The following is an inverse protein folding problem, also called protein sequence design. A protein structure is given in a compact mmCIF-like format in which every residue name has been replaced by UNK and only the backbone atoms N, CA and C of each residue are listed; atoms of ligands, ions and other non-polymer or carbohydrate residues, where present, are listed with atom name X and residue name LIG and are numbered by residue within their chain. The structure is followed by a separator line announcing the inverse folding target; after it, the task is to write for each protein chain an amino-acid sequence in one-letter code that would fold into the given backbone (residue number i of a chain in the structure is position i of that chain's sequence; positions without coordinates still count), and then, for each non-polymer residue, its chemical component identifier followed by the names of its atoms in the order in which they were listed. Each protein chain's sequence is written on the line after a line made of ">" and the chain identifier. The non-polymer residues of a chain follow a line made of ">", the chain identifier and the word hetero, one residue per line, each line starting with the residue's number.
data_IF_674871246843
#
_entry.id   IF_674871246843
#
_cell.length_a   1.000
_cell.length_b   1.000
_cell.length_c   1.000
_cell.angle_alpha   90.00
_cell.angle_beta   90.00
_cell.angle_gamma   90.00
#
_symmetry.space_group_name_H-M   'P 1'
#
loop_
_entity.id
_entity.type
_entity.pdbx_description
1 polymer ?
#
# COMPACT_ATOMS: atom_id res chain seq x y z
N UNK A 1 -9.54 12.01 9.48
CA UNK A 1 -9.22 12.24 7.81
C UNK A 1 -10.05 13.79 7.51
N UNK A 2 -9.46 14.98 6.90
CA UNK A 2 -10.44 15.84 6.32
C UNK A 2 -10.61 15.84 5.05
N UNK A 3 -9.46 14.74 4.10
CA UNK A 3 -9.47 14.25 2.86
C UNK A 3 -9.79 12.85 2.75
N UNK A 4 -9.99 12.48 1.47
CA UNK A 4 -10.44 10.85 1.17
C UNK A 4 -8.46 10.50 1.24
N UNK A 5 -8.28 9.35 1.59
CA UNK A 5 -7.01 8.89 1.88
C UNK A 5 -7.15 7.25 0.92
N UNK A 6 -5.36 7.23 0.51
CA UNK A 6 -5.23 6.53 -0.63
C UNK A 6 -4.62 5.33 -0.02
N UNK A 7 -5.13 3.98 -0.38
CA UNK A 7 -4.60 3.07 0.09
C UNK A 7 -3.71 2.05 -0.96
N UNK A 8 -2.89 1.97 -0.63
CA UNK A 8 -1.60 1.36 -2.10
C UNK A 8 -1.13 -0.12 -1.91
N UNK A 9 -1.46 -0.88 -2.99
CA UNK A 9 -0.63 -2.05 -2.63
C UNK A 9 0.60 -1.77 -3.89
N UNK A 10 1.75 -2.33 -3.56
CA UNK A 10 3.51 -2.42 -4.32
C UNK A 10 3.91 -3.39 -4.58
N UNK A 11 4.34 -3.71 -5.60
CA UNK A 11 5.56 -5.07 -5.52
C UNK A 11 5.67 -4.64 -6.84
N UNK A 12 7.25 -5.52 -6.78
CA UNK A 12 7.75 -6.08 -8.55
C UNK A 12 8.10 -7.23 -8.45
N UNK A 13 7.08 -8.21 -9.22
CA UNK A 13 7.40 -9.62 -9.76
C UNK A 13 8.82 -10.13 -9.79
N UNK A 14 9.30 -11.08 -9.49
CA UNK A 14 10.14 -11.97 -9.34
C UNK A 14 10.84 -12.74 -10.58
N UNK A 15 12.20 -12.50 -11.04
CA UNK A 15 12.42 -13.14 -12.67
C UNK A 15 12.09 -14.30 -13.30
N UNK A 16 11.46 -14.54 -13.77
CA UNK A 16 10.30 -15.30 -14.37
C UNK A 16 8.76 -15.06 -14.34
N UNK A 17 7.86 -14.43 -13.09
CA UNK A 17 6.73 -14.00 -13.03
C UNK A 17 5.92 -12.97 -13.85
N UNK A 18 4.99 -12.63 -14.01
CA UNK A 18 4.35 -12.01 -14.52
C UNK A 18 4.01 -10.53 -13.63
N UNK A 19 3.69 -9.34 -14.31
CA UNK A 19 2.87 -9.02 -13.31
C UNK A 19 1.53 -9.12 -13.23
N UNK A 20 0.63 -10.04 -13.71
CA UNK A 20 -0.67 -10.73 -13.73
C UNK A 20 -0.51 -11.79 -12.53
N UNK A 21 0.84 -12.22 -12.58
CA UNK A 21 0.52 -13.44 -11.41
C UNK A 21 1.01 -12.75 -9.82
N UNK A 22 1.68 -11.93 -10.16
CA UNK A 22 1.75 -11.04 -8.75
C UNK A 22 0.08 -10.06 -8.41
N UNK A 23 -0.55 -9.59 -9.67
CA UNK A 23 -1.60 -9.16 -9.04
C UNK A 23 -2.83 -9.92 -8.40
N UNK A 24 -2.85 -11.00 -9.14
CA UNK A 24 -4.11 -12.06 -8.95
C UNK A 24 -3.26 -12.85 -7.48
N UNK A 25 -1.72 -12.88 -7.24
CA UNK A 25 -1.35 -12.83 -5.43
C UNK A 25 -2.20 -11.98 -4.83
N UNK A 26 -1.77 -10.91 -4.86
CA UNK A 26 -2.20 -10.04 -3.94
C UNK A 26 -3.82 -9.86 -3.60
N UNK A 27 -4.50 -10.20 -5.06
CA UNK A 27 -6.31 -10.42 -4.95
C UNK A 27 -6.35 -11.87 -4.15
N UNK A 28 -6.03 -12.78 -3.81
CA UNK A 28 -5.93 -13.83 -3.10
C UNK A 28 -5.84 -13.61 -1.95
N UNK A 29 -4.88 -12.84 -1.91
CA UNK A 29 -4.99 -12.17 -0.24
C UNK A 29 -5.81 -11.26 0.46
N UNK A 30 -5.89 -10.51 -0.64
CA UNK A 30 -7.43 -9.69 -0.02
C UNK A 30 -8.31 -10.41 0.29
N UNK A 31 -9.44 -11.19 -0.93
CA UNK A 31 -9.76 -11.76 -0.40
C UNK A 31 -10.36 -12.59 1.01
N UNK A 32 -9.26 -13.53 1.11
CA UNK A 32 -8.10 -13.95 2.60
C UNK A 32 -8.61 -12.86 3.90
N UNK A 33 -8.46 -11.89 3.17
CA UNK A 33 -8.76 -11.03 4.71
C UNK A 33 -10.18 -10.52 4.82
N UNK A 34 -10.72 -10.51 3.72
CA UNK A 34 -12.17 -10.29 3.74
C UNK A 34 -12.99 -11.47 4.51
N UNK A 35 -12.52 -12.87 4.38
CA UNK A 35 -13.47 -14.04 4.34
C UNK A 35 -13.12 -14.74 5.67
N UNK A 36 -11.49 -14.48 6.09
CA UNK A 36 -10.94 -15.19 7.29
C UNK A 36 -10.32 -14.21 8.42
N UNK A 37 -10.79 -14.30 9.48
CA UNK A 37 -10.52 -13.65 10.64
C UNK A 37 -8.59 -14.02 10.57
N UNK A 38 -8.25 -12.76 10.99
CA UNK A 38 -6.41 -12.71 10.72
C UNK A 38 -6.49 -13.70 12.29
N UNK A 39 -5.40 -14.28 12.50
CA UNK A 39 -4.95 -14.95 13.76
C UNK A 39 -4.74 -13.96 14.73
N UNK A 40 -4.81 -14.06 16.02
CA UNK A 40 -4.35 -13.68 17.67
C UNK A 40 -2.80 -13.71 17.38
N UNK A 41 -2.01 -14.48 16.97
CA UNK A 41 -0.79 -14.80 16.33
C UNK A 41 -0.21 -13.24 16.06
N UNK A 42 -0.61 -13.34 14.20
CA UNK A 42 -0.62 -12.17 13.54
C UNK A 42 -0.98 -10.81 14.02
N UNK A 43 -2.44 -10.87 14.65
CA UNK A 43 -2.44 -9.48 15.06
C UNK A 43 -1.60 -8.60 16.30
N UNK A 44 -1.13 -10.20 16.98
CA UNK A 44 -0.56 -9.43 18.10
C UNK A 44 1.08 -8.66 17.82
N UNK A 45 1.44 -9.56 16.84
CA UNK A 45 2.83 -9.66 15.88
C UNK A 45 3.06 -8.25 15.04
N UNK A 46 1.78 -7.29 14.52
CA UNK A 46 2.11 -6.27 13.83
C UNK A 46 1.52 -5.44 15.20
N UNK A 47 0.73 -5.64 16.38
CA UNK A 47 0.81 -4.63 17.70
C UNK A 47 2.05 -4.35 18.03
N UNK A 48 2.61 -5.70 18.04
CA UNK A 48 4.11 -5.22 18.31
C UNK A 48 4.82 -4.37 17.64
N UNK A 49 4.98 -4.62 16.42
CA UNK A 49 5.32 -3.63 15.75
C UNK A 49 5.51 -2.25 15.62
N UNK A 50 4.30 -2.12 15.56
CA UNK A 50 3.51 -0.68 15.57
C UNK A 50 3.90 0.22 17.06
N UNK A 51 4.38 -0.29 18.10
CA UNK A 51 4.46 -0.22 19.30
C UNK A 51 6.04 0.10 19.20
N UNK A 52 6.96 -0.94 18.81
CA UNK A 52 8.01 -0.44 19.07
C UNK A 52 8.73 1.08 17.81
N UNK A 53 7.71 0.67 16.63
CA UNK A 53 8.03 2.14 15.60
C UNK A 53 7.55 3.79 16.65
N UNK A 54 6.79 3.40 17.53
CA UNK A 54 6.15 4.30 18.05
C UNK A 54 7.53 4.65 19.38
N UNK A 55 7.80 3.97 19.89
CA UNK A 55 8.55 4.24 20.44
C UNK A 55 10.05 4.70 19.84
N UNK A 56 10.27 4.57 18.62
CA UNK A 56 11.76 4.78 17.93
C UNK A 56 11.16 5.89 17.41
N UNK A 57 10.02 6.49 17.87
CA UNK A 57 9.41 8.00 16.82
C UNK A 57 9.61 9.10 17.76
N UNK A 58 9.19 8.64 18.99
CA UNK A 58 9.77 9.80 20.37
C UNK A 58 10.46 9.79 20.93
N UNK A 59 11.50 8.69 20.20
CA UNK A 59 13.10 8.87 20.97
C UNK A 59 14.16 9.61 20.81
N UNK A 60 13.74 10.84 20.31
CA UNK A 60 14.52 12.20 20.16
C UNK A 60 13.73 13.07 20.56
N UNK A 61 13.58 14.54 21.11
CA UNK A 61 13.50 16.00 21.14
C UNK A 61 12.49 16.20 19.68
N UNK A 62 13.69 15.91 18.45
CA UNK A 62 13.22 16.57 17.13
C UNK A 62 12.09 15.30 16.95
N UNK A 63 11.59 13.96 16.78
CA UNK A 63 10.59 13.59 16.88
C UNK A 63 9.38 13.55 17.90
N UNK A 64 9.95 13.54 18.59
CA UNK A 64 8.48 14.40 19.54
C UNK A 64 7.97 15.40 19.36
N UNK A 65 9.03 16.49 19.17
CA UNK A 65 8.18 17.87 18.45
C UNK A 65 7.72 17.86 16.88
N UNK A 66 8.24 16.82 16.12
CA UNK A 66 7.43 16.87 14.89
C UNK A 66 6.02 15.66 14.54
N UNK A 67 6.14 15.00 15.64
CA UNK A 67 4.84 13.83 16.18
C UNK A 67 3.54 15.19 16.74
N UNK A 68 3.86 15.72 17.98
CA UNK A 68 3.24 16.91 18.50
C UNK A 68 2.72 17.73 18.03
N UNK A 69 3.62 18.64 17.06
CA UNK A 69 3.18 19.44 16.06
C UNK A 69 2.34 18.92 14.83
N UNK A 70 2.41 17.97 14.31
CA UNK A 70 1.32 17.01 13.35
C UNK A 70 0.39 17.05 14.03
N UNK A 71 0.06 16.65 14.93
CA UNK A 71 -1.04 16.44 15.72
C UNK A 71 -2.03 17.56 15.36
N UNK A 72 -1.19 18.61 16.01
CA UNK A 72 -1.86 19.71 16.66
C UNK A 72 -1.95 20.95 15.26
N UNK A 73 -1.52 20.30 14.09
CA UNK A 73 -1.63 20.99 12.35
C UNK A 73 -2.77 20.55 11.92
N UNK A 74 -3.08 18.83 11.96
CA UNK A 74 -4.00 18.01 11.90
C UNK A 74 -5.26 18.12 12.47
N UNK A 75 -5.20 18.00 13.27
CA UNK A 75 -6.50 17.82 14.24
C UNK A 75 -6.58 18.54 15.37
N UNK A 76 -5.74 19.55 15.54
CA UNK A 76 -6.14 21.09 16.58
C UNK A 76 -6.16 20.96 17.74
N UNK A 77 -5.03 19.57 18.46
CA UNK A 77 -5.49 18.85 19.69
C UNK A 77 -3.59 17.70 19.46
N UNK A 78 -2.71 18.41 19.98
CA UNK A 78 -1.35 17.69 20.37
C UNK A 78 -1.59 16.07 21.14
N UNK A 79 -2.45 16.40 22.22
CA UNK A 79 -2.85 15.40 23.07
C UNK A 79 -3.29 13.89 22.39
N UNK A 80 -3.87 14.28 21.34
CA UNK A 80 -4.75 13.00 19.97
C UNK A 80 -3.65 12.06 20.35
N UNK A 81 -2.69 12.14 20.08
CA UNK A 81 -1.19 11.17 20.04
C UNK A 81 -1.55 10.02 20.94
N UNK A 82 -2.13 10.49 22.27
CA UNK A 82 -2.55 9.55 23.12
C UNK A 82 -3.97 8.22 23.05
N UNK A 83 -4.86 9.29 22.52
CA UNK A 83 -6.21 8.52 22.45
C UNK A 83 -6.01 7.74 20.85
N UNK A 84 -4.81 8.26 20.22
CA UNK A 84 -5.18 7.17 18.56
C UNK A 84 -4.48 5.89 18.96
N UNK A 85 -3.32 6.08 20.03
CA UNK A 85 -2.52 4.90 20.64
C UNK A 85 -3.73 3.71 21.37
N UNK A 86 -4.58 4.54 22.22
CA UNK A 86 -5.44 3.71 22.92
C UNK A 86 -6.56 2.65 21.36
N UNK A 87 -6.93 3.78 20.52
CA UNK A 87 -7.57 3.06 19.43
C UNK A 87 -7.30 2.15 18.89
N UNK A 88 -5.17 2.15 18.63
CA UNK A 88 -4.85 1.41 17.44
C UNK A 88 -4.68 -0.41 18.39
N UNK A 89 -4.24 0.05 19.84
CA UNK A 89 -4.68 -0.94 20.67
C UNK A 89 -5.62 -1.99 20.66
N UNK A 90 -6.76 -1.08 20.57
CA UNK A 90 -8.25 -1.81 20.73
C UNK A 90 -9.04 -2.41 19.35
N UNK A 91 -7.78 -2.03 18.10
CA UNK A 91 -8.33 -3.11 16.76
C UNK A 91 -8.52 -4.48 16.74
N UNK A 92 -9.62 -5.45 16.42
CA UNK A 92 -9.82 -6.39 16.35
C UNK A 92 -9.57 -7.04 14.78
N UNK A 93 -9.69 -8.44 15.09
CA UNK A 93 -9.73 -9.05 14.03
C UNK A 93 -11.09 -8.67 13.46
N UNK A 94 -12.05 -8.70 13.83
CA UNK A 94 -13.65 -8.36 12.99
C UNK A 94 -13.41 -6.95 12.70
N UNK A 95 -12.90 -5.70 13.48
CA UNK A 95 -12.60 -4.77 12.80
C UNK A 95 -12.02 -4.72 11.18
N UNK A 96 -10.50 -5.28 11.06
CA UNK A 96 -9.83 -5.31 10.01
C UNK A 96 -10.93 -6.25 8.87
N UNK A 97 -11.47 -7.44 9.49
CA UNK A 97 -12.40 -8.05 8.40
C UNK A 97 -13.48 -7.13 7.73
N UNK A 98 -14.24 -6.50 8.54
CA UNK A 98 -15.16 -5.14 8.04
C UNK A 98 -14.72 -4.19 7.69
N UNK A 99 -13.21 -4.06 7.77
CA UNK A 99 -12.71 -2.76 6.95
C UNK A 99 -12.15 -2.92 5.68
N UNK A 100 -12.02 -4.36 5.61
CA UNK A 100 -11.57 -5.25 4.33
C UNK A 100 -12.35 -5.41 3.55
N UNK A 101 -14.05 -5.51 3.63
CA UNK A 101 -15.09 -6.09 3.08
C UNK A 101 -15.99 -4.27 2.60
N UNK A 102 -15.27 -3.60 3.44
CA UNK A 102 -15.76 -2.24 3.43
C UNK A 102 -15.21 -1.21 2.28
N UNK A 103 -14.15 -1.12 2.27
CA UNK A 103 -13.34 -0.51 1.15
C UNK A 103 -12.21 -0.94 0.15
N UNK A 104 -12.10 -2.27 0.27
CA UNK A 104 -11.46 -3.32 -0.75
C UNK A 104 -12.02 -3.97 -1.42
N UNK A 105 -12.69 -3.27 -2.64
CA UNK A 105 -14.08 -3.44 -3.15
C UNK A 105 -13.38 -3.32 -4.52
N UNK A 106 -13.51 -4.21 -5.53
CA UNK A 106 -13.33 -3.98 -7.19
C UNK A 106 -13.54 -3.14 -7.79
N UNK A 107 -14.69 -2.28 -7.35
CA UNK A 107 -15.23 -1.17 -7.96
C UNK A 107 -14.08 -0.21 -7.60
N UNK A 108 -13.36 0.18 -6.66
CA UNK A 108 -12.78 1.05 -5.69
C UNK A 108 -11.11 0.75 -5.74
N UNK A 109 -11.11 0.31 -6.78
CA UNK A 109 -9.16 0.33 -7.49
C UNK A 109 -8.72 0.49 -8.54
N UNK A 110 -7.46 1.16 -8.69
CA UNK A 110 -7.10 2.00 -9.93
C UNK A 110 -5.54 0.48 -10.08
N UNK A 111 -5.30 -0.14 -11.10
CA UNK A 111 -4.25 -1.02 -11.02
C UNK A 111 -3.12 -0.20 -12.20
N UNK A 112 -1.71 -0.01 -11.78
CA UNK A 112 -1.02 0.50 -12.51
C UNK A 112 0.22 -0.74 -12.95
N UNK A 113 0.42 -1.49 -14.17
CA UNK A 113 1.53 -2.31 -14.76
C UNK A 113 2.37 -1.96 -15.33
N UNK A 114 3.75 -1.61 -14.98
CA UNK A 114 5.38 -1.32 -15.68
C UNK A 114 5.57 -2.81 -16.20
N UNK A 115 5.46 -3.17 -17.48
CA UNK A 115 5.94 -4.48 -18.49
C UNK A 115 6.86 -3.48 -19.49
N UNK A 116 7.85 -4.27 -19.24
CA UNK A 116 9.04 -4.01 -20.60
C UNK A 116 8.72 -4.62 -21.53
N UNK A 117 8.44 -3.37 -23.18
CA UNK A 117 8.50 -4.22 -24.23
C UNK A 117 9.36 -5.32 -24.35
N UNK A 118 8.43 -6.41 -25.56
CA UNK A 118 9.58 -7.32 -25.71
C UNK A 118 9.93 -6.96 -27.19
N UNK A 119 11.37 -7.46 -27.16
CA UNK A 119 12.36 -7.57 -27.70
C UNK A 119 11.77 -7.19 -29.37
N UNK A 120 10.82 -7.66 -29.79
CA UNK A 120 10.62 -8.42 -30.92
C UNK A 120 9.82 -6.97 -31.87
N UNK A 121 9.21 -6.22 -30.82
CA UNK A 121 8.35 -4.96 -31.68
C UNK A 121 9.20 -3.95 -32.28
N UNK A 122 11.16 -3.98 -31.13
CA UNK A 122 11.57 -2.81 -31.93
C UNK A 122 12.27 -3.05 -33.22
N UNK A 123 12.43 -4.45 -33.59
CA UNK A 123 12.66 -4.73 -35.00
C UNK A 123 11.50 -4.37 -35.96
N UNK A 124 10.75 -4.08 -35.38
CA UNK A 124 9.19 -3.79 -36.86
C UNK A 124 9.44 -2.46 -37.04
N UNK A 125 9.49 -1.25 -36.29
CA UNK A 125 9.63 -0.25 -36.26
C UNK A 125 10.98 0.44 -36.89
N UNK A 126 12.25 -0.59 -37.11
CA UNK A 126 13.40 -0.25 -37.62
C UNK A 126 13.60 -0.55 -38.93
N UNK A 127 12.54 -0.84 -39.35
CA UNK A 127 12.54 -1.95 -41.04
C UNK A 127 11.79 -0.92 -41.82
N UNK A 128 10.78 -0.15 -41.35
CA UNK A 128 9.80 1.05 -42.31
C UNK A 128 10.47 2.19 -42.36
N UNK A 129 11.84 2.62 -41.65
CA UNK A 129 12.06 4.07 -41.67
C UNK A 129 13.26 3.69 -43.02
N UNK A 130 13.98 2.41 -43.67
CA UNK A 130 15.31 2.72 -44.51
C UNK A 130 14.31 2.93 -46.18
N UNK A 131 12.99 2.80 -46.14
CA UNK A 131 12.31 2.77 -47.31
C UNK A 131 11.86 3.77 -48.10
N UNK A 132 11.94 5.26 -47.78
CA UNK A 132 11.10 5.89 -48.16
C UNK A 132 12.45 6.86 -48.75
N UNK A 133 13.70 6.58 -49.35
CA UNK A 133 14.92 7.64 -48.81
C UNK A 133 14.93 7.68 -50.80
N UNK A 134 14.65 7.13 -51.59
CA UNK A 134 15.43 7.18 -52.87
C UNK A 134 14.24 6.85 -53.70
N UNK A 135 13.79 8.12 -54.39
CA UNK A 135 13.17 8.16 -55.79
C UNK A 135 13.46 9.93 -56.03
N UNK A 136 13.55 10.38 -56.96
CA UNK A 136 13.73 12.13 -57.25
C UNK A 136 14.40 13.33 -56.76
#
# INVERSE_FOLDING_TARGET
>A
SRYPSLFTFSGTPLKGHTTEELEKAIYAEIEKIKTEPVTDWELQKVKNQFDAAMIKSVNSNMGLCWRLANYEAMVGDWSYINQYWQAYKNVTAEDIMRVANQYLEESNRTVATLVKPDEAENESEGTLSEKEGASY
#
